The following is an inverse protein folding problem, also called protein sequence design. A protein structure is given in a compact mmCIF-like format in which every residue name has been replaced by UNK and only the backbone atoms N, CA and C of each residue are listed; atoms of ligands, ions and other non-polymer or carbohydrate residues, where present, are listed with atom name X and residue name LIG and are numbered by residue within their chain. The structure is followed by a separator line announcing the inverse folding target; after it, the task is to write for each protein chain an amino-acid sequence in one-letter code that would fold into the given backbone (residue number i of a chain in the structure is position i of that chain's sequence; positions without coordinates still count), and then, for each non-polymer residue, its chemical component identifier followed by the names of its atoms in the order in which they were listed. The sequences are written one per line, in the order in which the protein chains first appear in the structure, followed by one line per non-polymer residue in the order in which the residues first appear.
data_IF_341600241495
#
_entry.id   IF_341600241495
#
_cell.length_a   1.000
_cell.length_b   1.000
_cell.length_c   1.000
_cell.angle_alpha   90.00
_cell.angle_beta   90.00
_cell.angle_gamma   90.00
#
_symmetry.space_group_name_H-M   'P 1'
#
loop_
_entity.id
_entity.type
_entity.pdbx_description
1 polymer ?
#
# COMPACT_ATOMS: atom_id res chain seq x y z
N UNK A 1 22.39 -15.90 1.22
CA UNK A 1 21.89 -15.76 2.28
C UNK A 1 20.34 -15.64 2.54
N UNK A 2 20.31 -16.43 3.87
CA UNK A 2 18.82 -17.02 3.92
C UNK A 2 18.01 -15.94 3.90
N UNK A 3 17.00 -15.63 3.06
CA UNK A 3 15.76 -14.28 3.46
C UNK A 3 14.77 -14.65 4.64
N UNK A 4 15.39 -13.56 5.84
CA UNK A 4 14.95 -13.44 7.12
C UNK A 4 14.05 -12.42 7.45
N UNK A 5 13.14 -12.62 8.14
CA UNK A 5 11.62 -12.12 8.36
C UNK A 5 11.49 -11.82 9.92
N UNK A 6 11.00 -10.06 10.13
CA UNK A 6 10.24 -9.93 11.47
C UNK A 6 9.45 -9.92 11.63
N UNK A 7 8.36 -9.76 12.58
CA UNK A 7 7.07 -9.63 12.61
C UNK A 7 6.83 -8.10 12.60
N UNK A 8 5.56 -7.23 12.92
CA UNK A 8 5.52 -6.08 13.37
C UNK A 8 5.16 -6.77 14.83
N UNK A 9 6.55 -5.97 15.20
CA UNK A 9 6.29 -5.90 17.29
C UNK A 9 4.41 -4.74 17.02
N UNK A 10 4.03 -5.39 18.01
CA UNK A 10 2.58 -4.75 18.51
C UNK A 10 2.53 -4.86 19.83
N UNK A 11 1.43 -3.96 20.40
CA UNK A 11 0.77 -3.69 21.73
C UNK A 11 -0.25 -4.90 21.96
N UNK A 12 -0.52 -4.52 23.06
CA UNK A 12 -1.87 -5.26 23.89
C UNK A 12 -3.19 -4.04 23.04
N UNK A 13 -4.26 -3.96 22.44
CA UNK A 13 -4.92 -3.01 21.78
C UNK A 13 -6.72 -3.22 22.36
N UNK A 14 -7.38 -2.69 22.63
CA UNK A 14 -8.49 -2.46 22.91
C UNK A 14 -9.31 -2.56 21.52
N UNK A 15 -9.11 -2.17 20.37
CA UNK A 15 -9.04 -2.09 19.30
C UNK A 15 -9.97 -3.37 18.36
N UNK A 16 -11.27 -3.86 17.67
CA UNK A 16 -11.37 -4.27 16.97
C UNK A 16 -11.72 -4.06 15.92
N UNK A 17 -12.00 -5.66 14.69
CA UNK A 17 -12.24 -4.99 13.48
C UNK A 17 -13.37 -4.32 13.08
N UNK A 18 -14.85 -4.47 14.07
CA UNK A 18 -15.87 -3.75 14.16
C UNK A 18 -15.84 -2.34 14.18
N UNK A 19 -14.72 -1.66 14.89
CA UNK A 19 -14.31 0.02 14.92
C UNK A 19 -14.12 0.63 13.52
N UNK A 20 -13.51 -0.34 12.73
CA UNK A 20 -13.08 0.50 11.41
C UNK A 20 -13.99 0.43 10.59
N UNK A 21 -14.80 1.47 9.61
CA UNK A 21 -15.96 1.56 8.83
C UNK A 21 -15.01 1.08 7.45
N UNK A 22 -15.52 -0.22 6.85
CA UNK A 22 -15.27 0.02 5.50
C UNK A 22 -16.14 0.84 4.56
N UNK A 23 -15.30 1.55 3.51
CA UNK A 23 -15.57 2.75 2.79
C UNK A 23 -15.75 2.05 1.23
N UNK A 24 -14.62 1.26 1.54
CA UNK A 24 -14.78 0.51 -0.21
C UNK A 24 -13.76 -0.97 0.35
N UNK A 25 -14.59 -1.96 -1.11
CA UNK A 25 -14.12 -3.11 -1.02
C UNK A 25 -13.57 -3.42 -2.17
N UNK A 26 -13.02 -3.25 -3.47
CA UNK A 26 -12.57 -3.00 -4.53
C UNK A 26 -11.83 -4.16 -5.29
N UNK A 27 -11.81 -4.49 -6.82
CA UNK A 27 -11.13 -5.51 -7.43
C UNK A 27 -11.17 -4.91 -8.88
N UNK A 28 -9.53 -4.24 -9.32
CA UNK A 28 -9.51 -4.00 -10.45
C UNK A 28 -8.35 -4.55 -11.33
N UNK A 29 -7.44 -4.36 -12.49
CA UNK A 29 -6.56 -5.14 -12.86
C UNK A 29 -6.77 -6.15 -13.57
N UNK A 30 -7.33 -6.84 -14.03
CA UNK A 30 -7.84 -8.12 -14.10
C UNK A 30 -7.05 -8.61 -15.61
N UNK A 31 -6.35 -10.05 -14.82
CA UNK A 31 -5.36 -10.27 -16.08
C UNK A 31 -5.48 -11.74 -15.33
N UNK A 32 -4.77 -12.94 -16.58
CA UNK A 32 -4.78 -14.21 -16.18
C UNK A 32 -3.29 -14.36 -16.22
N UNK A 33 -2.82 -14.81 -14.90
CA UNK A 33 -1.59 -15.12 -14.60
C UNK A 33 -1.34 -16.69 -14.55
N UNK A 34 0.29 -17.16 -14.69
CA UNK A 34 0.27 -18.80 -14.85
C UNK A 34 -0.05 -18.96 -12.62
N UNK A 35 -0.44 -20.03 -12.78
CA UNK A 35 -0.99 -20.75 -11.37
C UNK A 35 -0.28 -22.07 -11.69
N UNK A 36 0.46 -22.95 -10.26
CA UNK A 36 0.40 -24.15 -10.75
C UNK A 36 0.51 -24.92 -11.28
N UNK A 37 1.29 -24.72 -12.88
CA UNK A 37 0.69 -25.53 -14.25
C UNK A 37 -0.33 -25.32 -14.92
N UNK A 38 -1.55 -24.10 -14.55
CA UNK A 38 -2.40 -24.43 -14.94
C UNK A 38 -2.63 -22.10 -15.19
N UNK A 39 -3.44 -21.91 -16.32
CA UNK A 39 -3.98 -20.41 -15.79
C UNK A 39 -5.11 -20.07 -14.95
N UNK A 40 -4.78 -19.26 -14.07
CA UNK A 40 -5.87 -18.14 -13.44
C UNK A 40 -6.35 -17.12 -13.75
N UNK A 41 -7.42 -16.67 -13.32
CA UNK A 41 -8.10 -15.11 -12.67
C UNK A 41 -7.25 -14.54 -11.82
N UNK A 42 -6.55 -13.86 -12.36
CA UNK A 42 -5.97 -12.65 -10.74
C UNK A 42 -6.64 -11.54 -11.32
N UNK A 43 -6.93 -10.31 -9.93
CA UNK A 43 -7.24 -9.34 -9.77
C UNK A 43 -6.27 -8.83 -8.69
N UNK A 44 -6.05 -7.62 -8.44
CA UNK A 44 -5.37 -6.35 -7.71
C UNK A 44 -6.56 -6.08 -6.47
N UNK A 45 -6.73 -5.69 -5.39
CA UNK A 45 -7.66 -5.32 -4.66
C UNK A 45 -7.06 -4.06 -3.87
N UNK A 46 -8.40 -3.52 -3.48
CA UNK A 46 -7.97 -1.81 -2.40
C UNK A 46 -9.31 -1.58 -1.48
N UNK A 47 -9.08 -1.67 -0.22
CA UNK A 47 -10.04 -1.58 0.21
C UNK A 47 -9.51 -0.52 0.86
N UNK A 48 -10.20 0.55 1.53
CA UNK A 48 -10.99 1.93 2.36
C UNK A 48 -11.15 1.99 3.44
N UNK A 49 -10.56 2.09 4.47
CA UNK A 49 -11.05 2.31 5.85
C UNK A 49 -11.21 3.77 6.64
N UNK A 50 -11.96 3.82 6.56
CA UNK A 50 -12.70 5.16 7.66
C UNK A 50 -12.37 4.43 9.61
N UNK A 51 -12.09 5.33 10.04
CA UNK A 51 -11.62 4.87 11.60
C UNK A 51 -10.71 3.60 12.12
N UNK A 52 -10.02 3.98 11.42
CA UNK A 52 -8.52 2.53 11.19
C UNK A 52 -8.08 3.21 12.33
N UNK A 53 -6.99 4.45 12.17
CA UNK A 53 -6.16 5.59 12.98
C UNK A 53 -7.16 5.95 13.66
N UNK A 54 -6.93 6.13 15.12
CA UNK A 54 -7.83 7.15 16.33
C UNK A 54 -6.92 8.25 15.92
N UNK A 55 -7.42 9.84 16.60
CA UNK A 55 -7.31 10.73 16.33
C UNK A 55 -6.12 11.05 17.37
N UNK A 56 -5.78 10.21 18.50
CA UNK A 56 -4.59 10.11 19.31
C UNK A 56 -3.27 9.22 19.01
N UNK A 57 -3.53 8.27 17.66
CA UNK A 57 -2.28 8.12 17.41
C UNK A 57 -2.22 8.49 15.91
N UNK A 58 -3.09 9.33 15.30
CA UNK A 58 -2.88 10.05 13.92
C UNK A 58 -1.94 11.12 14.79
N UNK A 59 -2.40 11.53 15.43
CA UNK A 59 -1.77 13.03 16.12
C UNK A 59 -0.29 12.81 16.66
N UNK A 60 0.10 11.39 17.77
CA UNK A 60 0.76 11.20 17.93
C UNK A 60 2.28 10.85 16.85
N UNK A 61 1.68 10.51 15.52
CA UNK A 61 2.10 9.97 14.06
C UNK A 61 2.80 11.13 13.77
N UNK A 62 1.75 11.89 14.19
CA UNK A 62 1.63 13.55 12.90
C UNK A 62 3.37 14.33 13.88
N UNK A 63 2.60 14.25 15.09
CA UNK A 63 3.99 15.41 16.05
C UNK A 63 5.40 14.86 15.88
N UNK A 64 5.19 13.05 15.76
CA UNK A 64 6.60 12.51 15.55
C UNK A 64 7.44 13.09 14.14
N UNK A 65 6.78 12.87 13.12
CA UNK A 65 6.95 13.40 12.28
C UNK A 65 7.42 14.68 11.41
N UNK A 66 6.53 15.96 12.19
CA UNK A 66 6.82 17.11 12.36
C UNK A 66 7.89 17.66 13.57
N UNK A 67 7.13 17.52 14.52
CA UNK A 67 6.65 18.47 15.84
C UNK A 67 5.69 18.87 16.47
N UNK A 68 5.89 18.00 18.02
CA UNK A 68 4.63 18.67 18.80
C UNK A 68 4.27 20.36 18.28
N UNK A 69 3.50 20.58 17.94
CA UNK A 69 2.61 22.17 17.58
C UNK A 69 3.65 23.01 16.59
N UNK A 70 3.83 22.06 15.63
CA UNK A 70 4.51 22.33 14.14
C UNK A 70 3.61 23.12 13.52
N UNK A 71 3.48 24.48 13.00
CA UNK A 71 2.98 25.40 12.21
C UNK A 71 2.67 24.28 10.85
N UNK A 72 1.94 23.74 10.22
CA UNK A 72 1.84 22.92 9.08
C UNK A 72 1.91 23.99 7.96
N UNK A 73 1.26 25.54 8.02
CA UNK A 73 1.63 26.21 7.14
C UNK A 73 3.09 26.65 6.71
N UNK A 74 4.16 26.08 6.92
CA UNK A 74 5.30 26.58 7.11
C UNK A 74 5.82 25.69 5.74
N UNK A 75 4.82 24.35 5.78
CA UNK A 75 5.44 22.91 5.25
C UNK A 75 6.58 21.59 6.14
N UNK A 76 6.62 20.82 5.45
CA UNK A 76 7.10 20.13 6.19
C UNK A 76 8.90 20.41 6.74
N UNK A 77 9.24 19.94 7.71
CA UNK A 77 9.68 20.41 8.69
C UNK A 77 11.79 19.95 8.14
N UNK A 78 12.46 20.53 8.25
CA UNK A 78 13.71 20.39 7.57
C UNK A 78 14.80 18.79 8.56
N UNK A 79 14.08 18.65 9.74
CA UNK A 79 14.57 18.26 10.71
C UNK A 79 14.50 16.83 10.21
N UNK A 80 13.62 16.05 9.23
CA UNK A 80 12.51 15.17 9.59
C UNK A 80 12.62 14.53 7.79
N UNK A 81 12.46 15.88 7.20
CA UNK A 81 11.82 15.93 5.85
C UNK A 81 13.08 16.49 4.67
N UNK A 82 12.94 15.93 3.88
CA UNK A 82 13.22 16.22 2.56
C UNK A 82 13.67 16.48 1.09
N UNK A 83 13.94 17.09 0.20
CA UNK A 83 12.94 17.54 -0.90
C UNK A 83 14.35 16.29 -2.02
N UNK A 84 14.25 15.38 -1.60
CA UNK A 84 15.12 14.46 -2.74
C UNK A 84 14.40 13.51 -3.13
N UNK A 85 13.02 13.31 -2.54
CA UNK A 85 12.35 11.63 -3.33
C UNK A 85 12.27 12.60 -4.54
N UNK A 86 11.95 11.30 -5.88
CA UNK A 86 11.17 11.59 -7.02
C UNK A 86 10.86 10.37 -7.03
N UNK A 87 9.23 10.90 -7.64
CA UNK A 87 8.38 9.71 -7.79
C UNK A 87 8.17 9.20 -8.93
N UNK A 88 9.23 9.79 -9.96
CA UNK A 88 9.21 8.86 -11.84
C UNK A 88 10.89 9.66 -12.12
N UNK A 89 11.27 8.82 -13.13
CA UNK A 89 12.26 9.62 -14.01
C UNK A 89 12.17 10.69 -14.51
N UNK A 90 12.97 11.77 -14.62
CA UNK A 90 12.95 13.00 -15.18
C UNK A 90 11.92 13.89 -14.23
N UNK A 91 11.19 13.40 -12.97
CA UNK A 91 10.19 14.53 -12.42
C UNK A 91 11.03 15.83 -11.32
N UNK A 92 10.09 16.47 -11.08
CA UNK A 92 11.38 17.38 -9.55
C UNK A 92 11.12 16.29 -8.45
N UNK A 93 12.14 16.82 -7.42
CA UNK A 93 12.38 16.14 -6.72
C UNK A 93 11.11 16.31 -5.59
N UNK A 94 10.45 15.20 -4.53
CA UNK A 94 8.77 15.72 -3.84
C UNK A 94 9.38 15.84 -2.45
N UNK A 95 9.10 16.13 -1.35
CA UNK A 95 9.49 15.88 -0.29
C UNK A 95 9.07 14.66 0.52
N UNK A 96 9.95 13.78 1.17
CA UNK A 96 10.08 12.40 1.64
C UNK A 96 10.66 12.45 3.15
N UNK A 97 10.59 11.52 3.85
CA UNK A 97 10.74 11.10 4.97
C UNK A 97 12.83 10.93 4.99
N UNK A 98 13.74 11.54 5.83
CA UNK A 98 15.14 10.99 5.30
C UNK A 98 15.59 9.65 5.62
N UNK A 99 16.22 8.94 5.23
CA UNK A 99 16.76 7.64 5.69
C UNK A 99 16.75 7.45 6.22
N UNK A 100 17.25 8.40 7.63
CA UNK A 100 17.44 8.33 9.27
C UNK A 100 16.28 8.45 10.03
N UNK A 101 15.63 8.87 9.17
CA UNK A 101 13.89 8.98 10.13
C UNK A 101 13.46 7.56 10.04
N UNK A 102 13.41 7.12 8.61
CA UNK A 102 12.83 5.84 8.08
C UNK A 102 13.64 4.86 8.97
N UNK A 103 14.29 4.74 9.26
CA UNK A 103 15.58 3.54 9.79
C UNK A 103 15.34 3.90 11.29
N UNK A 104 15.20 4.94 12.14
CA UNK A 104 14.26 5.19 13.32
C UNK A 104 13.05 4.47 13.89
N UNK A 105 12.14 4.92 12.70
CA UNK A 105 11.18 4.45 12.57
C UNK A 105 10.68 2.77 12.75
N UNK A 106 11.52 1.98 11.82
CA UNK A 106 12.16 0.87 11.85
C UNK A 106 12.67 -0.03 13.19
N UNK A 107 13.86 0.62 13.70
CA UNK A 107 14.63 0.20 14.64
C UNK A 107 13.58 0.42 16.25
N UNK A 108 13.26 1.28 16.41
CA UNK A 108 11.95 1.45 17.24
C UNK A 108 10.93 1.92 17.14
N UNK A 109 9.62 1.48 16.85
CA UNK A 109 8.47 2.09 16.69
C UNK A 109 7.59 2.14 17.88
N UNK A 110 7.19 3.54 17.44
CA UNK A 110 6.36 4.35 18.56
C UNK A 110 5.30 3.68 18.91
N UNK A 111 4.89 3.87 20.17
CA UNK A 111 3.47 3.35 20.66
C UNK A 111 2.48 3.45 19.60
N UNK A 112 2.13 4.67 18.98
CA UNK A 112 1.24 4.62 17.94
C UNK A 112 1.20 4.00 16.82
N UNK A 113 2.37 3.24 16.31
CA UNK A 113 3.03 2.66 15.15
C UNK A 113 2.62 1.10 15.68
N UNK A 114 2.98 1.06 17.28
CA UNK A 114 2.56 -0.58 17.75
C UNK A 114 1.23 -0.66 17.46
N UNK A 115 0.43 0.52 17.27
CA UNK A 115 -1.20 0.30 17.49
C UNK A 115 -1.77 0.31 16.39
N UNK A 116 -1.15 0.62 15.20
CA UNK A 116 -1.63 0.45 14.31
C UNK A 116 -0.94 -1.23 13.65
N UNK A 117 -0.16 -1.41 14.10
CA UNK A 117 0.52 -3.17 13.61
C UNK A 117 -0.64 -3.97 14.37
N UNK A 118 -0.82 -3.40 15.76
CA UNK A 118 -2.10 -4.62 16.38
C UNK A 118 -3.10 -4.71 15.67
N UNK A 119 -3.88 -3.02 14.97
CA UNK A 119 -5.40 -3.68 14.15
C UNK A 119 -4.72 -4.06 12.95
N UNK A 120 -3.81 -3.68 12.51
CA UNK A 120 -3.55 -4.87 11.25
C UNK A 120 -3.56 -6.27 11.79
N UNK A 121 -2.72 -6.59 12.44
CA UNK A 121 -2.64 -7.76 12.98
C UNK A 121 -4.41 -8.81 13.29
N UNK A 122 -5.34 -7.71 13.64
CA UNK A 122 -6.69 -8.00 14.64
C UNK A 122 -7.40 -7.87 13.16
N UNK A 123 -7.13 -7.61 12.04
CA UNK A 123 -7.79 -7.35 10.72
C UNK A 123 -7.43 -8.29 9.94
N UNK A 124 -6.41 -9.19 10.13
CA UNK A 124 -5.43 -9.91 9.96
C UNK A 124 -5.80 -11.53 10.36
N UNK A 125 -5.69 -11.95 11.11
CA UNK A 125 -5.72 -13.14 12.17
C UNK A 125 -5.33 -14.65 11.39
N UNK A 126 -5.62 -15.02 10.03
CA UNK A 126 -5.81 -15.93 9.36
C UNK A 126 -4.17 -15.89 8.44
N UNK A 127 -3.86 -14.30 8.26
CA UNK A 127 -2.30 -14.21 7.68
C UNK A 127 -1.93 -14.97 8.88
N UNK A 128 -0.58 -15.60 9.30
CA UNK A 128 0.19 -15.63 9.99
C UNK A 128 0.70 -13.67 10.27
N UNK A 129 0.33 -13.28 11.23
CA UNK A 129 1.11 -11.96 11.30
C UNK A 129 2.58 -12.48 11.76
N UNK A 130 3.60 -13.57 10.58
CA UNK A 130 4.72 -14.11 11.21
C UNK A 130 5.79 -13.68 10.25
N UNK A 131 5.23 -12.52 9.16
CA UNK A 131 6.55 -12.05 8.62
C UNK A 131 5.89 -10.65 7.88
N UNK A 132 6.20 -9.48 8.32
CA UNK A 132 6.06 -8.59 8.25
C UNK A 132 7.16 -7.51 7.80
N UNK A 133 7.93 -8.04 6.89
CA UNK A 133 8.90 -6.80 6.35
C UNK A 133 8.01 -6.42 4.69
N UNK A 134 8.53 -5.42 4.50
CA UNK A 134 9.37 -5.66 3.10
C UNK A 134 10.42 -4.55 3.96
N UNK A 135 11.40 -4.70 4.47
CA UNK A 135 12.89 -4.59 4.14
C UNK A 135 13.39 -5.43 3.82
N UNK A 136 13.70 -6.13 2.39
CA UNK A 136 15.24 -6.72 1.80
C UNK A 136 16.13 -5.60 2.15
N UNK A 137 16.62 -5.36 3.59
CA UNK A 137 17.88 -5.48 3.91
C UNK A 137 18.24 -5.71 2.92
N UNK A 138 19.29 -6.17 2.09
CA UNK A 138 20.61 -6.52 1.05
C UNK A 138 21.50 -5.60 1.91
N UNK A 139 21.43 -6.15 3.52
CA UNK A 139 22.75 -5.26 4.15
C UNK A 139 23.75 -6.18 3.27
N UNK A 140 25.27 -5.58 2.72
CA UNK A 140 26.61 -5.56 2.79
C UNK A 140 26.59 -4.92 3.94
N UNK A 141 27.46 -5.01 5.07
CA UNK A 141 28.15 -4.03 6.16
C UNK A 141 28.97 -2.99 5.44
N UNK A 142 29.32 -2.78 4.79
CA UNK A 142 30.82 -2.03 4.26
C UNK A 142 30.44 -1.07 3.01
N UNK A 143 30.57 0.19 3.09
CA UNK A 143 30.37 0.87 1.89
C UNK A 143 29.64 2.31 1.39
N UNK A 144 30.39 3.24 2.22
CA UNK A 144 30.03 4.42 1.90
C UNK A 144 29.53 5.77 0.20
N UNK A 145 28.63 6.32 0.87
CA UNK A 145 29.02 7.54 -0.25
C UNK A 145 28.61 7.51 -1.98
N UNK A 146 27.65 8.66 -2.41
CA UNK A 146 27.43 8.88 -3.64
C UNK A 146 26.12 8.53 -4.26
N UNK A 147 25.00 9.35 -4.44
CA UNK A 147 23.49 9.55 -4.87
C UNK A 147 24.43 9.88 -6.41
N UNK A 148 24.60 8.71 -7.11
CA UNK A 148 24.46 8.68 -8.63
C UNK A 148 24.09 7.16 -9.17
N UNK A 149 22.95 7.52 -9.75
CA UNK A 149 22.26 5.69 -10.30
C UNK A 149 23.02 5.05 -10.79
N UNK A 150 23.00 4.19 -10.33
CA UNK A 150 24.33 3.18 -10.74
C UNK A 150 23.41 1.73 -10.73
N UNK A 151 23.66 1.22 -12.20
CA UNK A 151 22.64 -0.53 -11.96
C UNK A 151 22.99 -1.72 -10.93
N UNK A 152 23.89 -1.26 -10.01
CA UNK A 152 24.71 -2.45 -9.42
C UNK A 152 24.29 -2.00 -7.58
N UNK A 153 23.44 -0.71 -6.82
CA UNK A 153 23.26 -0.85 -6.12
C UNK A 153 22.65 -1.70 -5.24
N UNK A 154 22.86 -2.24 -3.99
CA UNK A 154 21.88 -3.10 -3.56
C UNK A 154 20.51 -2.75 -3.47
N UNK A 155 19.36 -3.85 -3.85
CA UNK A 155 17.99 -3.25 -3.34
C UNK A 155 18.25 -2.88 -2.38
N UNK A 156 17.54 -1.45 -1.34
CA UNK A 156 17.39 -1.39 0.01
C UNK A 156 15.64 -0.94 -0.29
N UNK A 157 14.86 -2.56 -0.08
CA UNK A 157 13.12 -1.84 0.53
C UNK A 157 13.24 -1.43 1.42
N UNK A 158 12.43 -0.10 1.57
CA UNK A 158 12.24 0.62 2.84
C UNK A 158 10.76 0.05 3.18
N UNK A 159 10.74 -0.31 4.27
CA UNK A 159 9.74 -1.35 5.14
C UNK A 159 8.64 0.40 5.54
N UNK A 160 9.34 1.60 5.30
CA UNK A 160 7.99 2.34 5.41
C UNK A 160 8.51 3.67 4.43
N UNK A 161 7.47 4.72 3.88
CA UNK A 161 7.60 5.54 3.17
C UNK A 161 6.76 6.38 3.86
N UNK A 162 7.53 7.66 4.08
CA UNK A 162 6.77 9.11 4.48
C UNK A 162 6.86 9.58 3.24
N UNK A 163 5.64 10.30 2.55
CA UNK A 163 5.39 11.43 1.68
C UNK A 163 4.71 12.77 2.44
N UNK A 164 5.40 14.07 1.94
CA UNK A 164 4.42 15.27 2.50
C UNK A 164 4.01 16.28 0.99
N UNK A 165 3.33 15.45 0.36
CA UNK A 165 3.08 16.31 -1.18
C UNK A 165 2.06 17.63 -0.81
N UNK A 166 2.96 18.92 -1.15
CA UNK A 166 2.73 20.60 -1.43
C UNK A 166 2.09 20.51 -2.76
N UNK A 167 1.56 21.61 -2.98
CA UNK A 167 0.50 22.32 -4.28
C UNK A 167 2.16 22.24 -4.94
N UNK A 168 2.10 22.19 -6.23
CA UNK A 168 3.05 22.08 -7.08
C UNK A 168 3.83 20.99 -7.63
N UNK A 169 3.65 20.08 -6.39
CA UNK A 169 4.49 18.74 -6.62
C UNK A 169 4.17 17.81 -7.88
N UNK A 170 5.00 16.74 -8.74
CA UNK A 170 4.69 16.27 -9.40
C UNK A 170 4.74 14.40 -9.31
N UNK A 171 3.96 13.90 -9.29
CA UNK A 171 3.72 12.14 -9.28
C UNK A 171 3.80 11.40 -10.42
N UNK A 172 4.01 10.91 -10.67
CA UNK A 172 3.97 9.29 -11.73
C UNK A 172 3.09 8.41 -11.58
N UNK A 173 2.00 7.59 -12.17
CA UNK A 173 1.77 6.39 -11.72
C UNK A 173 3.17 5.92 -11.88
N UNK A 174 2.66 4.72 -10.36
CA UNK A 174 3.66 3.70 -10.52
C UNK A 174 2.79 2.53 -9.23
N UNK A 175 3.79 0.93 -9.36
CA UNK A 175 3.83 0.10 -8.57
C UNK A 175 4.66 0.44 -7.61
N UNK A 176 4.06 0.11 -6.32
CA UNK A 176 5.58 -0.28 -5.14
C UNK A 176 5.96 -1.57 -5.61
N UNK A 177 5.53 -2.54 -5.86
CA UNK A 177 6.06 -4.03 -5.96
C UNK A 177 5.94 -5.09 -6.92
N UNK A 178 6.08 -5.30 -7.67
CA UNK A 178 5.75 -6.62 -8.37
C UNK A 178 6.59 -7.91 -8.53
N UNK A 179 6.10 -9.03 -7.54
CA UNK A 179 6.93 -9.76 -7.32
C UNK A 179 7.34 -11.09 -8.71
N UNK A 180 6.68 -10.65 -10.24
CA UNK A 180 6.53 -11.06 -10.96
C UNK A 180 7.66 -10.20 -11.89
N UNK A 181 8.44 -9.25 -11.42
CA UNK A 181 9.52 -8.31 -11.79
C UNK A 181 10.39 -7.98 -10.63
N UNK A 182 10.57 -8.61 -10.19
CA UNK A 182 11.61 -8.68 -8.94
C UNK A 182 13.31 -8.50 -9.96
N UNK A 183 13.85 -8.13 -9.45
CA UNK A 183 15.42 -8.43 -9.85
C UNK A 183 16.11 -9.42 -9.26
N UNK A 184 16.99 -9.97 -9.41
CA UNK A 184 18.16 -11.24 -8.76
C UNK A 184 18.07 -10.80 -7.31
N UNK A 185 17.50 -11.61 -6.25
CA UNK A 185 17.29 -11.11 -4.93
C UNK A 185 16.96 -12.58 -4.33
N UNK A 186 17.71 -12.50 -2.85
CA UNK A 186 17.12 -13.27 -1.91
C UNK A 186 15.56 -13.21 -2.15
N UNK A 187 14.79 -12.89 -2.10
CA UNK A 187 13.15 -12.96 -2.45
C UNK A 187 13.30 -13.92 -3.61
N UNK A 188 13.40 -13.58 -4.54
CA UNK A 188 13.63 -13.76 -6.12
C UNK A 188 13.96 -15.25 -5.52
N UNK A 189 15.06 -15.91 -4.99
CA UNK A 189 15.82 -16.87 -5.42
C UNK A 189 14.87 -18.08 -4.03
N UNK A 190 13.86 -17.42 -3.44
CA UNK A 190 13.24 -18.05 -1.98
C UNK A 190 11.59 -18.45 -2.83
N UNK A 191 11.37 -17.17 -3.56
CA UNK A 191 9.87 -17.83 -4.00
C UNK A 191 9.47 -17.74 -5.75
N UNK A 192 10.64 -17.41 -5.90
CA UNK A 192 10.88 -17.20 -8.11
C UNK A 192 9.91 -16.14 -8.19
N UNK A 193 9.44 -16.29 -9.76
CA UNK A 193 8.89 -15.27 -9.82
C UNK A 193 7.07 -15.40 -10.12
N UNK A 194 6.39 -14.19 -9.43
CA UNK A 194 4.71 -14.98 -8.92
C UNK A 194 4.10 -14.06 -9.41
N UNK A 195 2.70 -13.72 -9.86
CA UNK A 195 2.00 -12.72 -9.57
C UNK A 195 1.27 -12.73 -7.91
N UNK A 196 1.34 -11.83 -8.29
CA UNK A 196 0.43 -11.30 -6.22
C UNK A 196 -0.28 -11.96 -6.19
N UNK A 197 -0.42 -12.06 -4.36
CA UNK A 197 -1.39 -13.21 -4.30
C UNK A 197 -1.81 -14.49 -4.57
N UNK A 198 -0.67 -15.39 -5.52
CA UNK A 198 -0.70 -16.66 -5.51
C UNK A 198 -0.69 -17.51 -4.82
N UNK A 199 -0.98 -18.39 -4.33
CA UNK A 199 -1.46 -19.75 -3.79
C UNK A 199 -0.02 -19.92 -3.03
N UNK A 200 0.06 -20.16 -1.81
CA UNK A 200 1.23 -20.51 -1.24
C UNK A 200 2.18 -19.64 -1.23
N UNK A 201 1.96 -18.01 -1.60
CA UNK A 201 2.87 -17.10 -1.82
C UNK A 201 2.48 -15.92 -0.58
N UNK A 202 4.06 -15.12 -0.25
CA UNK A 202 3.29 -13.94 0.02
C UNK A 202 2.60 -12.94 -0.53
N UNK A 203 1.82 -12.47 -0.24
CA UNK A 203 0.72 -11.27 -0.55
C UNK A 203 1.70 -10.25 -0.04
N UNK A 204 1.76 -9.38 -0.96
CA UNK A 204 2.71 -7.86 -0.86
C UNK A 204 1.69 -6.73 -0.81
N UNK A 205 1.45 -6.03 0.11
CA UNK A 205 0.46 -5.07 1.00
C UNK A 205 0.84 -3.57 0.98
N UNK A 206 0.45 -2.92 0.53
CA UNK A 206 0.89 -1.35 1.16
C UNK A 206 -0.47 -0.70 2.25
N UNK A 207 -0.34 -0.48 2.88
CA UNK A 207 -0.98 0.45 4.00
C UNK A 207 -0.36 1.29 3.97
N UNK A 208 -1.19 2.63 3.56
CA UNK A 208 -1.44 4.03 3.43
C UNK A 208 -2.29 4.23 4.63
N UNK A 209 -1.66 5.56 5.45
CA UNK A 209 -2.47 6.29 6.36
C UNK A 209 -2.07 7.67 6.17
N UNK A 210 -2.91 8.57 5.79
CA UNK A 210 -3.39 10.20 6.08
C UNK A 210 -3.41 10.56 6.90
N UNK A 211 -2.07 11.71 7.54
CA UNK A 211 -1.97 11.92 8.90
C UNK A 211 -2.41 13.21 9.41
N UNK A 212 -3.14 14.11 8.32
CA UNK A 212 -3.73 15.81 8.21
C UNK A 212 -4.82 15.45 9.80
N UNK A 213 -4.93 16.36 10.04
CA UNK A 213 -6.29 16.38 11.59
C UNK A 213 -7.72 17.15 10.57
N UNK A 214 -7.56 17.47 9.59
CA UNK A 214 -8.75 18.11 8.87
C UNK A 214 -7.84 18.24 7.27
N UNK A 215 -8.60 18.13 6.07
CA UNK A 215 -8.23 17.95 4.73
C UNK A 215 -9.39 18.55 4.44
N UNK A 216 -9.72 19.64 3.16
CA UNK A 216 -11.11 20.30 3.11
C UNK A 216 -10.88 19.96 1.60
N UNK A 217 -12.28 19.58 1.06
CA UNK A 217 -12.22 19.08 -0.44
C UNK A 217 -11.72 20.04 -0.86
N UNK A 218 -11.67 20.96 -1.53
CA UNK A 218 -11.31 21.92 -2.46
C UNK A 218 -9.33 21.76 -2.15
N UNK A 219 -9.10 21.19 -1.74
CA UNK A 219 -7.58 20.99 -1.80
C UNK A 219 -6.76 19.94 -2.03
N UNK A 220 -7.84 19.15 -2.82
CA UNK A 220 -7.54 17.89 -3.49
C UNK A 220 -6.36 16.72 -2.67
N UNK A 221 -5.46 16.22 -3.67
CA UNK A 221 -4.56 15.70 -3.24
C UNK A 221 -4.72 14.07 -3.07
N UNK A 222 -5.59 13.45 -3.99
CA UNK A 222 -6.80 12.27 -3.81
C UNK A 222 -5.33 11.04 -4.01
N UNK A 223 -4.94 10.44 -3.43
CA UNK A 223 -4.23 8.99 -3.69
C UNK A 223 -5.70 8.42 -5.35
N UNK A 224 -4.74 8.06 -6.56
CA UNK A 224 -5.75 7.67 -7.56
C UNK A 224 -5.04 6.25 -7.78
N UNK A 225 -6.14 5.66 -8.13
CA UNK A 225 -5.86 4.17 -7.67
C UNK A 225 -6.16 3.85 -10.10
N UNK A 226 -5.43 2.94 -10.53
CA UNK A 226 -5.63 2.94 -12.13
C UNK A 226 -5.84 1.44 -12.61
N UNK A 227 -7.04 1.16 -13.66
CA UNK A 227 -6.95 -0.02 -14.21
C UNK A 227 -6.08 0.14 -15.16
N UNK A 228 -4.88 -0.46 -15.36
CA UNK A 228 -3.63 0.12 -16.43
C UNK A 228 -3.85 -0.76 -18.31
N UNK A 229 -5.26 -1.03 -17.59
CA UNK A 229 -5.96 -1.52 -19.63
C UNK A 229 -6.76 -0.80 -19.99
N UNK A 230 -7.57 -0.09 -19.07
CA UNK A 230 -8.90 0.72 -19.31
C UNK A 230 -9.03 2.03 -18.93
N UNK A 231 -7.52 2.19 -18.92
CA UNK A 231 -7.73 3.67 -17.49
C UNK A 231 -8.93 4.06 -16.94
N UNK A 232 -9.33 3.37 -16.09
CA UNK A 232 -10.80 3.80 -15.62
C UNK A 232 -10.07 3.45 -14.01
N UNK A 233 -10.38 4.06 -13.45
CA UNK A 233 -9.55 4.26 -11.79
C UNK A 233 -10.67 4.80 -10.57
N UNK A 234 -9.98 4.72 -9.40
CA UNK A 234 -11.03 4.66 -8.16
C UNK A 234 -10.16 6.31 -7.37
N UNK A 235 -10.40 7.66 -7.14
CA UNK A 235 -9.90 8.18 -6.32
C UNK A 235 -10.02 8.41 -4.68
N UNK A 236 -9.05 7.83 -3.73
CA UNK A 236 -9.57 8.23 -2.69
C UNK A 236 -8.88 9.46 -2.00
N UNK A 237 -10.09 10.40 -1.38
CA UNK A 237 -9.15 11.91 -0.55
C UNK A 237 -9.15 11.10 0.31
N UNK A 238 -8.16 11.91 1.01
CA UNK A 238 -7.32 12.15 1.98
C UNK A 238 -8.39 12.77 3.19
N UNK A 239 -8.29 12.23 4.29
CA UNK A 239 -9.44 12.26 5.07
C UNK A 239 -8.46 11.81 6.68
N UNK A 240 -8.80 12.48 8.00
CA UNK A 240 -8.46 12.03 9.12
C UNK A 240 -9.30 10.49 9.49
N UNK A 241 -8.06 9.87 9.54
CA UNK A 241 -8.04 8.57 10.55
C UNK A 241 -8.58 7.01 9.71
N UNK A 242 -8.51 7.76 7.73
CA UNK A 242 -8.53 7.48 6.73
C UNK A 242 -7.16 6.09 6.87
N UNK A 243 -7.45 4.62 6.23
CA UNK A 243 -6.54 4.12 5.90
C UNK A 243 -6.98 3.25 4.24
N UNK A 244 -5.95 3.38 3.74
CA UNK A 244 -5.90 2.36 2.20
C UNK A 244 -4.96 1.41 2.34
N UNK A 245 -5.80 -0.13 1.89
CA UNK A 245 -4.83 -1.17 2.05
C UNK A 245 -4.79 -1.51 0.59
N UNK A 246 -4.00 -1.54 -0.10
CA UNK A 246 -4.19 -1.94 -1.54
C UNK A 246 -2.56 -3.27 -1.87
N UNK A 247 -3.12 -4.08 -2.71
CA UNK A 247 -1.69 -4.51 -3.39
C UNK A 247 -0.74 -4.39 -4.16
N UNK A 248 0.41 -4.40 -3.53
CA UNK A 248 1.43 -3.32 -4.02
C UNK A 248 2.00 -3.62 -5.63
N UNK A 249 1.06 -3.86 -6.18
CA UNK A 249 1.11 -4.21 -7.52
C UNK A 249 -0.09 -3.50 -8.53
N UNK A 250 -0.48 -2.63 -7.53
CA UNK A 250 -1.67 -2.04 -8.15
C UNK A 250 -1.13 -0.67 -8.38
N UNK A 251 -1.16 -0.13 -9.79
CA UNK A 251 -1.02 0.91 -10.37
C UNK A 251 -2.03 2.19 -9.43
N UNK A 252 -0.98 2.91 -9.26
CA UNK A 252 -1.34 4.35 -8.60
C UNK A 252 -0.19 5.61 -8.54
N UNK A 253 -1.06 6.54 -8.27
CA UNK A 253 -0.23 7.32 -7.62
C UNK A 253 -0.92 8.78 -6.61
N UNK A 254 0.13 9.41 -6.37
CA UNK A 254 -0.73 10.89 -5.41
C UNK A 254 -1.09 11.87 -6.41
N UNK A 255 -2.07 12.90 -6.22
CA UNK A 255 -2.42 13.84 -6.73
C UNK A 255 -1.75 15.10 -6.11
N UNK A 256 -0.79 16.24 -6.24
CA UNK A 256 -0.50 17.22 -5.60
C UNK A 256 -1.62 18.11 -5.12
N UNK A 257 -1.66 18.56 -3.95
CA UNK A 257 -2.35 19.73 -3.49
C UNK A 257 -2.91 20.53 -4.24
N UNK A 258 -4.27 20.98 -4.41
CA UNK A 258 -4.61 22.18 -5.41
C UNK A 258 -3.70 23.82 -4.53
N UNK A 259 -4.03 25.08 -5.55
CA UNK A 259 -3.23 26.08 -4.72
C UNK A 259 -3.55 26.48 -3.71
N UNK A 260 -5.24 25.69 -3.39
CA UNK A 260 -6.05 26.53 -2.22
C UNK A 260 -5.52 25.79 -0.86
N UNK A 261 -4.60 25.15 -0.69
CA UNK A 261 -3.92 24.02 0.32
C UNK A 261 -2.49 25.35 0.81
N UNK A 262 -2.11 26.15 -0.23
CA UNK A 262 -0.87 26.72 -0.07
C UNK A 262 0.49 26.42 0.13
N UNK A 263 0.65 26.28 1.34
CA UNK A 263 1.84 25.61 1.87
C UNK A 263 2.02 24.25 2.65
N UNK A 264 0.71 23.95 2.80
CA UNK A 264 -0.01 23.13 3.61
C UNK A 264 0.68 21.92 2.99
N UNK A 265 1.34 20.93 3.52
CA UNK A 265 1.40 19.04 2.85
C UNK A 265 0.74 19.20 3.79
N UNK A 266 0.22 17.46 2.28
CA UNK A 266 -0.47 16.27 2.44
C UNK A 266 0.26 15.05 3.32
N UNK A 267 -0.12 15.18 4.74
CA UNK A 267 1.41 14.29 4.91
C UNK A 267 0.59 12.55 5.26
N UNK A 268 1.52 11.46 4.51
CA UNK A 268 1.09 10.10 4.75
C UNK A 268 2.00 9.86 5.19
N UNK A 269 2.17 8.36 6.06
CA UNK A 269 3.01 7.26 6.18
C UNK A 269 2.23 6.19 5.54
N UNK A 270 3.48 5.65 4.80
CA UNK A 270 2.94 4.03 4.29
C UNK A 270 3.79 3.23 4.82
N UNK A 271 3.29 2.33 5.64
CA UNK A 271 3.81 1.09 5.59
C UNK A 271 3.91 -0.41 4.31
N UNK A 272 5.21 -0.63 3.73
CA UNK A 272 4.81 -1.92 2.52
C UNK A 272 5.01 -2.81 3.71
N UNK A 273 4.77 -4.21 3.29
CA UNK A 273 3.96 -5.32 3.86
C UNK A 273 3.58 -6.61 3.13
N UNK A 274 4.17 -7.44 3.75
CA UNK A 274 4.52 -9.17 2.77
C UNK A 274 3.14 -9.70 3.90
N UNK A 275 2.18 -10.44 3.58
CA UNK A 275 1.61 -11.02 4.48
C UNK A 275 1.75 -12.82 4.10
N UNK A 276 1.97 -13.35 4.58
CA UNK A 276 1.83 -15.16 4.89
C UNK A 276 0.92 -15.52 4.22
N UNK A 277 1.01 -16.39 3.22
CA UNK A 277 -0.57 -17.35 3.69
C UNK A 277 -0.35 -19.17 4.82
N UNK A 278 -1.26 -19.49 5.51
CA UNK A 278 -1.16 -20.54 6.46
C UNK A 278 -1.81 -21.26 5.74
N UNK A 279 -0.44 -22.23 5.51
CA UNK A 279 -1.57 -24.05 5.10
C UNK A 279 -1.71 -23.96 3.34
N UNK A 280 -0.80 -23.23 2.70
CA UNK A 280 -0.71 -22.91 1.11
C UNK A 280 -1.98 -22.34 1.00
N UNK A 281 -2.81 -21.79 1.06
CA UNK A 281 -3.81 -20.93 0.89
C UNK A 281 -3.26 -19.79 -0.21
N UNK A 282 -4.40 -19.10 -1.07
CA UNK A 282 -4.02 -17.84 -1.48
C UNK A 282 -4.18 -16.63 -0.40
N UNK A 283 -3.20 -15.91 0.37
CA UNK A 283 -3.44 -14.49 1.03
C UNK A 283 -4.30 -13.90 0.27
N UNK A 284 -5.57 -12.52 0.82
CA UNK A 284 -6.39 -11.91 -0.15
C UNK A 284 -6.45 -10.47 0.82
N UNK A 285 -6.63 -9.60 0.45
CA UNK A 285 -6.66 -8.23 1.47
C UNK A 285 -8.72 -8.14 1.09
N UNK A 286 -9.42 -8.31 0.21
CA UNK A 286 -10.53 -8.59 0.24
C UNK A 286 -11.37 -9.17 1.74
N UNK A 287 -11.59 -9.17 2.23
CA UNK A 287 -12.19 -10.04 3.51
C UNK A 287 -14.17 -10.57 3.19
N UNK A 288 -14.46 -11.61 3.48
CA UNK A 288 -15.74 -12.20 2.99
C UNK A 288 -16.85 -11.05 3.84
N UNK A 289 -16.78 -10.93 5.10
CA UNK A 289 -16.78 -10.27 5.74
C UNK A 289 -17.63 -8.33 5.34
N UNK A 290 -16.98 -7.93 4.62
CA UNK A 290 -16.89 -6.66 3.41
C UNK A 290 -17.48 -6.80 2.68
N UNK A 291 -18.51 -8.04 2.29
CA UNK A 291 -19.16 -8.58 0.83
C UNK A 291 -18.26 -8.91 -0.20
N UNK A 292 -19.05 -8.69 -1.43
CA UNK A 292 -18.47 -8.99 -2.61
C UNK A 292 -17.49 -7.32 -3.26
N UNK A 293 -16.18 -7.76 -3.73
CA UNK A 293 -15.73 -6.39 -3.83
C UNK A 293 -16.23 -6.22 -4.91
N UNK A 294 -16.43 -4.65 -5.33
CA UNK A 294 -16.67 -3.87 -6.12
C UNK A 294 -15.74 -4.01 -7.47
N UNK A 295 -16.44 -4.73 -8.65
CA UNK A 295 -15.58 -4.58 -10.05
C UNK A 295 -15.30 -3.10 -10.72
N UNK A 296 -13.75 -2.40 -10.31
CA UNK A 296 -13.82 -1.35 -11.70
C UNK A 296 -13.02 -2.07 -13.09
N UNK A 297 -13.11 -1.44 -13.96
CA UNK A 297 -11.87 -1.35 -15.25
C UNK A 297 -12.33 -2.96 -15.78
N UNK A 298 -11.50 -3.03 -15.94
CA UNK A 298 -11.33 -4.62 -16.96
C UNK A 298 -11.66 -5.84 -15.94
N UNK A 299 -11.79 -5.79 -14.39
CA UNK A 299 -12.89 -6.62 -13.46
C UNK A 299 -13.79 -6.56 -13.98
N UNK A 300 -14.60 -5.25 -14.02
CA UNK A 300 -16.16 -5.15 -14.14
C UNK A 300 -16.45 -5.88 -15.42
N UNK A 301 -15.66 -5.47 -16.50
CA UNK A 301 -15.90 -6.24 -17.91
C UNK A 301 -15.88 -8.32 -17.46
N UNK A 302 -15.06 -8.28 -16.83
CA UNK A 302 -14.88 -10.04 -16.10
C UNK A 302 -16.55 -10.54 -16.19
N UNK A 303 -16.33 -9.89 -15.47
CA UNK A 303 -17.83 -9.89 -14.35
C UNK A 303 -18.79 -10.08 -15.62
N UNK A 304 -19.26 -9.28 -16.47
CA UNK A 304 -20.31 -8.74 -17.18
C UNK A 304 -19.92 -10.14 -17.76
N UNK A 305 -18.94 -10.66 -18.29
CA UNK A 305 -19.00 -12.02 -19.49
C UNK A 305 -19.21 -13.17 -18.47
N UNK A 306 -19.04 -13.48 -17.50
CA UNK A 306 -19.09 -14.53 -16.21
C UNK A 306 -21.02 -14.42 -16.40
N UNK A 307 -21.53 -13.34 -15.86
CA UNK A 307 -22.85 -12.93 -15.97
C UNK A 307 -23.63 -14.12 -17.11
N UNK A 308 -22.81 -13.18 -18.20
CA UNK A 308 -23.34 -13.95 -19.91
C UNK A 308 -23.23 -14.99 -19.88
N UNK A 309 -22.29 -15.85 -19.82
CA UNK A 309 -22.12 -17.14 -19.50
C UNK A 309 -23.07 -18.10 -18.55
N UNK A 310 -23.27 -17.33 -17.42
CA UNK A 310 -24.22 -18.25 -16.95
C UNK A 310 -25.57 -17.99 -17.15
N UNK A 311 -26.20 -16.93 -17.87
CA UNK A 311 -27.49 -16.83 -18.30
C UNK A 311 -27.17 -17.63 -19.67
N UNK A 312 -26.55 -17.87 -20.42
CA UNK A 312 -26.27 -18.95 -21.41
C UNK A 312 -26.87 -20.66 -21.17
N UNK A 313 -25.72 -20.49 -20.19
CA UNK A 313 -25.82 -22.05 -19.82
C UNK A 313 -27.24 -22.07 -19.04
N UNK A 314 -27.92 -21.35 -17.84
CA UNK A 314 -29.10 -21.69 -17.66
C UNK A 314 -30.44 -21.86 -18.85
N UNK A 315 -29.84 -20.87 -19.67
CA UNK A 315 -31.32 -20.91 -21.04
C UNK A 315 -31.09 -22.39 -21.85
N UNK A 316 -30.00 -22.96 -22.03
CA UNK A 316 -29.47 -24.21 -22.58
C UNK A 316 -30.04 -25.17 -21.45
N UNK A 317 -29.76 -25.00 -20.40
CA UNK A 317 -30.19 -25.94 -19.49
C UNK A 317 -32.30 -26.32 -19.23
N UNK A 318 -32.65 -24.70 -19.47
CA UNK A 318 -33.78 -25.12 -19.56
C UNK A 318 -34.61 -25.00 -21.33
N UNK A 319 -33.73 -25.10 -22.13
CA UNK A 319 -34.55 -25.44 -23.38
C UNK A 319 -34.98 -26.65 -23.17
N UNK A 320 -36.14 -26.97 -23.59
CA UNK A 320 -36.91 -28.61 -24.23
C UNK A 320 -36.00 -29.44 -24.65
N UNK A 321 -35.34 -30.37 -24.43
CA UNK A 321 -34.96 -31.56 -25.50
C UNK A 321 -35.53 -32.05 -26.44
#
# INVERSE_FOLDING_TARGET
MALEFELLRTRPTGWSPADARVVLNARMDARIVPDSGCARLHYAHLVVLDDFVGDIERGALLDLLTAPGWDHGQGPPPSKWERATADGAGLPATWGLTDEALAALAADPPPAMLEVHARLAALFPDAEEREAAPAVSLSDPEGMTDRKVMADAPVRCAAFVGNAAVAGDAFAYHVDADPAAFPDSPWRARFGDYANGARGRPLLVSLLVYLDAAWPRDWGAETLFLDGRTDVGIAVRPKPGRAVLMDQDLLHRVSAPSPAAGSRPRYSLVWKLAFLPRGGAAACLARPEWGPPVSIGSAAHVEQVKRTLKRKAAAEAAAPG
#
